data_IF_720823604135
#
_entry.id   IF_720823604135
#
_cell.length_a   1.000
_cell.length_b   1.000
_cell.length_c   1.000
_cell.angle_alpha   90.00
_cell.angle_beta   90.00
_cell.angle_gamma   90.00
#
_symmetry.space_group_name_H-M   'P 1'
#
loop_
_entity.id
_entity.type
_entity.pdbx_description
1 polymer ?
#
# COMPACT_ATOMS: atom_id res chain seq x y z
N UNK A 1 -2.76 -20.41 -53.43
CA UNK A 1 -3.93 -19.39 -53.04
C UNK A 1 -4.72 -19.98 -51.61
N UNK A 2 -3.49 -20.12 -50.49
CA UNK A 2 -4.20 -21.00 -49.45
C UNK A 2 -3.42 -20.15 -48.31
N UNK A 3 -2.03 -19.99 -48.42
CA UNK A 3 -1.63 -19.47 -47.51
C UNK A 3 -2.00 -17.93 -47.20
N UNK A 4 -2.35 -17.38 -48.27
CA UNK A 4 -2.39 -15.69 -48.96
C UNK A 4 -3.45 -15.43 -47.59
N UNK A 5 -4.56 -16.42 -47.95
CA UNK A 5 -5.69 -16.37 -46.65
C UNK A 5 -5.03 -16.18 -44.90
N UNK A 6 -4.52 -16.98 -45.32
CA UNK A 6 -3.73 -17.40 -43.79
C UNK A 6 -3.34 -16.02 -43.12
N UNK A 7 -2.30 -15.62 -44.00
CA UNK A 7 -1.51 -14.54 -43.16
C UNK A 7 -2.37 -13.52 -42.96
N UNK A 8 -3.38 -13.11 -43.99
CA UNK A 8 -4.36 -12.24 -43.90
C UNK A 8 -5.14 -12.15 -42.60
N UNK A 9 -5.56 -13.18 -42.45
CA UNK A 9 -6.56 -13.45 -41.30
C UNK A 9 -5.86 -13.02 -40.10
N UNK A 10 -4.26 -13.68 -39.88
CA UNK A 10 -3.47 -13.94 -39.08
C UNK A 10 -3.38 -12.35 -38.54
N UNK A 11 -2.83 -11.35 -39.66
CA UNK A 11 -2.42 -9.83 -39.49
C UNK A 11 -3.83 -9.06 -39.08
N UNK A 12 -5.06 -9.39 -39.12
CA UNK A 12 -6.31 -9.03 -38.60
C UNK A 12 -6.31 -9.27 -36.77
N UNK A 13 -5.55 -10.19 -36.67
CA UNK A 13 -6.07 -10.93 -35.51
C UNK A 13 -5.06 -10.37 -34.56
N UNK A 14 -4.08 -10.45 -35.01
CA UNK A 14 -2.27 -9.48 -34.65
C UNK A 14 -2.75 -8.45 -33.92
N UNK A 15 -3.27 -8.03 -35.27
CA UNK A 15 -3.36 -6.42 -34.87
C UNK A 15 -4.95 -5.60 -33.79
N UNK A 16 -5.58 -6.64 -33.60
CA UNK A 16 -6.48 -6.82 -32.40
C UNK A 16 -6.33 -7.05 -31.05
N UNK A 17 -4.96 -8.34 -30.81
CA UNK A 17 -4.62 -8.37 -29.78
C UNK A 17 -3.54 -7.26 -28.99
N UNK A 18 -2.85 -6.17 -30.28
CA UNK A 18 -1.71 -5.36 -29.62
C UNK A 18 -2.92 -4.33 -28.95
N UNK A 19 -4.16 -4.16 -29.73
CA UNK A 19 -5.47 -2.96 -28.96
C UNK A 19 -5.95 -3.41 -27.97
N UNK A 20 -5.45 -4.83 -27.11
CA UNK A 20 -6.34 -5.47 -26.16
C UNK A 20 -5.01 -5.08 -24.70
N UNK A 21 -3.97 -4.85 -25.22
CA UNK A 21 -2.63 -5.36 -24.08
C UNK A 21 -2.39 -3.91 -24.22
N UNK A 22 -2.83 -2.93 -22.85
CA UNK A 22 -2.55 -2.07 -22.44
C UNK A 22 -1.43 -2.48 -21.14
N UNK A 23 -0.25 -2.42 -22.04
CA UNK A 23 0.59 -2.74 -20.76
C UNK A 23 0.93 -1.63 -19.43
N UNK A 24 0.62 -0.18 -19.22
CA UNK A 24 1.04 0.65 -18.78
C UNK A 24 -0.03 0.21 -17.22
N UNK A 25 -1.58 -0.46 -17.90
CA UNK A 25 -2.35 -0.91 -16.72
C UNK A 25 -1.94 -1.91 -15.87
N UNK A 26 -1.31 -3.17 -16.92
CA UNK A 26 -0.54 -4.57 -16.51
C UNK A 26 0.28 -4.19 -15.32
N UNK A 27 1.37 -2.97 -15.63
CA UNK A 27 2.42 -2.81 -14.28
C UNK A 27 1.62 -2.35 -13.32
N UNK A 28 0.93 -0.77 -13.55
CA UNK A 28 -0.06 -1.13 -12.45
C UNK A 28 -0.52 -1.45 -11.11
N UNK A 29 -0.97 -2.49 -12.44
CA UNK A 29 -2.41 -3.57 -11.42
C UNK A 29 -1.09 -4.67 -10.60
N UNK A 30 0.23 -4.84 -11.05
CA UNK A 30 1.23 -5.58 -10.71
C UNK A 30 2.15 -4.28 -9.44
N UNK A 31 1.92 -3.28 -9.42
CA UNK A 31 2.71 -3.00 -8.44
C UNK A 31 1.48 -2.58 -7.42
N UNK A 32 0.25 -2.26 -7.56
CA UNK A 32 -0.94 -2.31 -6.31
C UNK A 32 -1.07 -3.75 -5.90
N UNK A 33 -0.72 -5.03 -6.78
CA UNK A 33 -0.39 -5.99 -5.71
C UNK A 33 0.66 -6.00 -4.98
N UNK A 34 1.72 -6.15 -5.28
CA UNK A 34 2.80 -5.35 -4.43
C UNK A 34 2.93 -4.93 -2.98
N UNK A 35 2.57 -3.87 -3.32
CA UNK A 35 1.94 -2.76 -2.20
C UNK A 35 1.06 -3.16 -1.13
N UNK A 36 -0.01 -4.18 -1.50
CA UNK A 36 -1.37 -4.55 -1.03
C UNK A 36 -0.79 -6.05 -0.53
N UNK A 37 0.21 -6.64 -0.58
CA UNK A 37 1.17 -7.66 -0.02
C UNK A 37 2.20 -6.80 1.57
N UNK A 38 2.54 -6.11 0.48
CA UNK A 38 3.73 -4.97 1.34
C UNK A 38 3.29 -4.45 3.11
N UNK A 39 1.75 -4.01 2.71
CA UNK A 39 0.91 -3.39 3.60
C UNK A 39 0.20 -4.37 4.52
N UNK A 40 -0.03 -5.06 4.03
CA UNK A 40 -0.85 -6.36 5.23
C UNK A 40 0.98 -6.99 5.95
N UNK A 41 1.74 -6.88 5.21
CA UNK A 41 3.42 -7.92 5.90
C UNK A 41 3.26 -6.17 7.38
N UNK A 42 2.90 -5.36 7.00
CA UNK A 42 3.34 -4.33 8.02
C UNK A 42 2.14 -4.52 9.16
N UNK A 43 0.93 -4.41 8.86
CA UNK A 43 -0.29 -4.80 9.28
C UNK A 43 -0.41 -5.83 10.28
N UNK A 44 0.44 -7.07 9.80
CA UNK A 44 0.59 -8.65 10.81
C UNK A 44 2.08 -7.89 11.86
N UNK A 45 2.70 -7.16 11.44
CA UNK A 45 3.89 -6.71 12.27
C UNK A 45 3.64 -5.82 13.05
N UNK A 46 2.65 -4.77 13.05
CA UNK A 46 2.04 -4.23 14.31
C UNK A 46 1.28 -4.51 15.05
N UNK A 47 0.38 -5.58 14.34
CA UNK A 47 -0.40 -6.42 15.77
C UNK A 47 0.17 -7.59 16.26
N UNK A 48 0.98 -7.74 15.67
CA UNK A 48 2.35 -8.65 16.33
C UNK A 48 2.83 -7.94 17.84
N UNK A 49 3.64 -6.90 17.16
CA UNK A 49 3.93 -5.89 17.70
C UNK A 49 2.55 -5.63 19.55
N UNK A 50 1.41 -5.12 19.24
CA UNK A 50 0.36 -4.97 19.96
C UNK A 50 -0.12 -6.04 21.04
N UNK A 51 0.30 -7.40 20.62
CA UNK A 51 -0.07 -8.68 21.15
C UNK A 51 0.64 -9.08 22.61
N UNK A 52 2.46 -9.02 21.69
CA UNK A 52 3.38 -8.62 22.69
C UNK A 52 3.67 -7.59 24.25
N UNK A 53 3.36 -6.26 23.57
CA UNK A 53 2.93 -5.36 24.21
C UNK A 53 2.39 -4.91 25.31
N UNK A 54 1.19 -5.88 25.31
CA UNK A 54 -0.17 -5.86 25.88
C UNK A 54 -0.98 -4.64 25.87
N UNK A 55 -0.96 -4.71 24.17
CA UNK A 55 -1.90 -3.91 23.64
C UNK A 55 -2.03 -2.09 23.81
N UNK A 56 -0.33 -2.23 23.82
CA UNK A 56 0.09 -1.02 23.33
C UNK A 56 0.95 -0.62 21.91
N UNK A 57 0.77 0.21 21.51
CA UNK A 57 0.85 0.30 19.89
C UNK A 57 2.66 1.09 19.83
N UNK A 58 2.79 0.86 18.81
CA UNK A 58 4.70 1.44 18.51
C UNK A 58 4.64 3.04 18.47
N UNK A 59 5.33 3.66 19.60
CA UNK A 59 5.32 5.10 19.93
C UNK A 59 5.55 6.07 18.58
N UNK A 60 5.90 5.12 17.26
CA UNK A 60 5.90 6.61 16.44
C UNK A 60 4.46 6.86 15.72
N UNK A 61 3.38 6.12 16.30
CA UNK A 61 1.93 6.50 16.51
C UNK A 61 1.91 7.04 17.24
N UNK A 62 2.74 7.57 17.81
CA UNK A 62 1.68 8.58 19.18
C UNK A 62 3.22 9.89 19.02
N UNK A 63 2.53 10.96 19.15
CA UNK A 63 2.80 12.33 19.40
C UNK A 63 2.92 12.70 20.82
N UNK A 64 3.28 13.79 21.32
CA UNK A 64 3.47 14.34 22.65
C UNK A 64 1.83 14.87 23.51
N UNK A 65 0.91 14.94 22.02
CA UNK A 65 0.01 15.40 22.20
C UNK A 65 -1.58 14.73 22.02
N UNK A 66 -0.74 13.71 22.16
CA UNK A 66 -2.28 12.35 21.29
C UNK A 66 -1.86 11.30 20.03
N UNK A 67 -2.88 10.45 19.78
CA UNK A 67 -2.28 9.17 18.71
C UNK A 67 -2.07 10.67 17.03
N UNK A 68 -1.37 10.22 16.31
CA UNK A 68 -1.52 10.07 14.77
C UNK A 68 -2.66 10.14 14.25
N UNK A 69 -3.95 10.60 13.82
CA UNK A 69 -5.03 10.34 13.38
C UNK A 69 -5.49 10.96 12.45
N UNK A 70 -5.43 9.75 11.27
CA UNK A 70 -5.67 10.16 9.74
C UNK A 70 -6.59 11.72 9.84
N UNK A 71 -6.35 12.02 9.03
CA UNK A 71 -6.96 13.68 8.25
C UNK A 71 -7.19 13.36 7.11
N UNK A 72 -7.81 13.46 6.57
CA UNK A 72 -8.48 13.40 5.16
C UNK A 72 -8.64 14.78 4.73
N UNK A 73 -8.95 15.74 5.37
CA UNK A 73 -8.86 17.43 4.96
C UNK A 73 -7.56 18.06 5.11
N UNK A 74 -6.63 17.19 5.65
CA UNK A 74 -5.20 17.83 5.77
C UNK A 74 -4.67 18.12 4.58
N UNK A 75 -3.94 19.14 4.34
CA UNK A 75 -3.74 19.59 3.08
C UNK A 75 -2.81 18.92 2.35
N UNK A 76 -3.82 18.20 1.07
CA UNK A 76 -2.99 17.68 -0.14
C UNK A 76 -1.86 16.68 -0.46
N UNK A 77 -1.06 16.59 0.81
CA UNK A 77 0.73 15.55 0.61
C UNK A 77 0.76 15.01 2.15
N UNK A 78 -0.26 15.03 3.43
CA UNK A 78 -0.28 14.61 4.42
C UNK A 78 -1.31 14.50 5.36
N UNK A 79 -1.72 13.19 4.97
CA UNK A 79 -2.85 12.83 5.96
C UNK A 79 -2.66 12.64 7.52
N UNK A 80 -1.87 13.60 7.58
CA UNK A 80 -1.52 13.70 9.57
C UNK A 80 -0.95 11.87 9.80
N UNK A 81 -0.29 11.75 8.67
CA UNK A 81 0.09 9.60 9.06
C UNK A 81 1.45 9.78 9.25
N UNK A 82 1.70 8.72 9.41
CA UNK A 82 3.63 9.06 9.96
C UNK A 82 4.31 7.52 9.18
N UNK A 83 5.39 8.05 8.29
CA UNK A 83 5.89 7.02 7.91
C UNK A 83 6.49 5.85 8.71
N UNK A 84 6.04 4.27 8.31
CA UNK A 84 6.26 3.37 9.15
C UNK A 84 8.02 3.00 9.37
N UNK A 85 8.60 3.70 8.09
CA UNK A 85 10.02 3.51 8.42
C UNK A 85 10.88 4.50 9.74
N UNK A 86 9.46 5.27 10.76
CA UNK A 86 10.66 5.46 12.14
C UNK A 86 9.97 4.56 13.18
N UNK A 87 8.90 3.91 12.57
CA UNK A 87 8.79 2.96 13.91
C UNK A 87 9.64 1.93 14.04
N UNK A 88 11.39 2.47 14.57
CA UNK A 88 12.34 1.37 14.93
C UNK A 88 11.84 -0.06 15.63
N UNK A 89 10.56 0.05 16.56
CA UNK A 89 10.36 -0.27 17.03
C UNK A 89 10.03 -2.03 16.63
N UNK A 90 9.59 -2.13 15.76
CA UNK A 90 8.84 -3.19 14.49
C UNK A 90 10.09 -3.62 14.15
N UNK A 91 10.98 -3.76 14.01
CA UNK A 91 12.40 -4.03 13.44
C UNK A 91 13.52 -4.33 14.59
N UNK A 92 14.01 -5.61 14.39
CA UNK A 92 13.78 -6.32 13.29
C UNK A 92 13.14 -7.87 13.87
N UNK A 93 12.25 -7.61 15.16
CA UNK A 93 11.95 -8.74 15.66
C UNK A 93 10.48 -8.72 15.26
N UNK A 94 9.43 -7.95 14.27
CA UNK A 94 8.21 -7.90 14.29
C UNK A 94 7.87 -7.89 12.65
N UNK A 95 8.80 -7.23 11.81
CA UNK A 95 9.39 -7.29 10.69
C UNK A 95 10.92 -7.27 10.46
N UNK A 96 11.27 -8.34 9.25
CA UNK A 96 12.77 -8.51 9.24
C UNK A 96 13.21 -7.02 8.61
N UNK A 97 12.62 -6.70 7.63
CA UNK A 97 12.81 -5.22 7.67
C UNK A 97 11.87 -4.68 6.88
N UNK A 98 12.01 -2.79 7.12
CA UNK A 98 10.87 -2.95 6.60
C UNK A 98 10.62 -2.80 4.61
N UNK A 99 9.38 -2.75 4.25
CA UNK A 99 8.76 -3.19 3.10
C UNK A 99 9.51 -2.10 2.31
N UNK A 100 10.24 -2.07 1.04
CA UNK A 100 10.61 -0.89 0.13
C UNK A 100 9.45 -0.70 -0.75
N UNK A 101 8.79 0.29 -1.32
CA UNK A 101 7.81 0.53 -2.40
C UNK A 101 8.46 0.41 -3.60
N UNK A 102 7.16 0.12 -4.53
CA UNK A 102 8.37 0.14 -5.94
C UNK A 102 8.64 1.18 -6.91
N UNK A 103 8.37 2.22 -6.38
CA UNK A 103 8.27 3.60 -7.48
C UNK A 103 9.07 4.44 -6.36
N UNK A 104 9.41 4.52 -4.97
CA UNK A 104 10.55 5.20 -4.08
C UNK A 104 9.78 5.92 -3.73
N UNK A 105 8.03 5.30 -3.13
CA UNK A 105 7.66 6.01 -2.42
C UNK A 105 7.46 5.39 -1.04
N UNK A 106 6.99 6.06 0.16
CA UNK A 106 6.88 5.53 1.58
C UNK A 106 5.25 4.91 1.87
N UNK A 107 5.15 3.84 2.75
CA UNK A 107 4.31 3.57 3.23
C UNK A 107 3.66 4.38 4.92
N UNK A 108 2.83 5.05 4.64
CA UNK A 108 2.13 5.91 5.97
C UNK A 108 1.46 5.04 6.75
N UNK A 109 1.42 5.15 8.07
CA UNK A 109 0.60 4.36 8.86
C UNK A 109 -0.27 5.88 10.36
N UNK A 110 -1.46 5.09 10.63
CA UNK A 110 -1.74 6.39 11.57
C UNK A 110 -3.20 5.35 12.21
N UNK A 111 -3.61 6.22 13.31
CA UNK A 111 -5.24 5.83 14.18
C UNK A 111 -6.38 6.19 13.41
N UNK A 112 -7.56 5.37 12.66
CA UNK A 112 -8.84 5.97 11.78
C UNK A 112 -9.11 6.76 12.62
N UNK A 113 -9.31 7.01 13.84
CA UNK A 113 -10.33 7.69 14.67
C UNK A 113 -9.21 8.26 16.07
N UNK A 114 -9.83 9.05 16.58
CA UNK A 114 -9.46 9.76 18.14
C UNK A 114 -9.97 8.31 19.29
N UNK A 115 -11.12 8.30 19.28
CA UNK A 115 -12.32 7.53 19.80
C UNK A 115 -12.33 5.87 19.94
N UNK A 116 -10.77 5.47 20.70
CA UNK A 116 -10.69 4.51 21.40
C UNK A 116 -11.19 2.78 20.32
N UNK A 117 -11.56 3.40 18.98
CA UNK A 117 -11.51 2.15 18.17
C UNK A 117 -9.46 2.45 17.33
N UNK A 118 -8.98 1.02 18.02
CA UNK A 118 -7.55 1.33 18.05
C UNK A 118 -7.36 0.44 16.13
N UNK A 119 -8.26 0.77 15.73
CA UNK A 119 -8.54 0.89 14.12
C UNK A 119 -7.14 1.79 13.25
N UNK A 120 -5.75 0.93 12.83
CA UNK A 120 -5.12 1.61 11.75
C UNK A 120 -5.54 1.58 10.72
N UNK A 121 -5.22 2.57 9.92
CA UNK A 121 -4.90 2.87 8.68
C UNK A 121 -3.73 2.64 8.31
N UNK A 122 -3.69 2.27 6.91
CA UNK A 122 -2.13 2.25 6.26
C UNK A 122 -2.70 2.57 4.83
N UNK A 123 -1.42 3.52 4.57
CA UNK A 123 -1.56 3.89 3.28
C UNK A 123 -0.26 3.72 2.46
N UNK A 124 -0.27 4.06 0.92
CA UNK A 124 1.39 4.53 0.58
C UNK A 124 1.06 5.96 -0.53
N UNK A 125 2.03 6.40 -0.29
CA UNK A 125 1.81 7.93 -0.69
C UNK A 125 2.19 7.79 -2.18
N UNK A 126 1.88 6.80 -2.72
CA UNK A 126 2.09 6.68 -4.42
C UNK A 126 0.99 7.28 -5.03
N UNK A 127 1.35 8.23 -6.00
CA UNK A 127 -0.58 8.53 -6.70
C UNK A 127 -1.63 7.71 -6.92
N UNK A 128 -1.01 6.51 -7.67
CA UNK A 128 -1.60 5.86 -8.23
C UNK A 128 -2.25 4.55 -6.91
N UNK A 129 -1.89 5.05 -6.08
CA UNK A 129 -2.73 4.03 -4.95
C UNK A 129 -3.34 4.85 -4.03
N UNK A 130 -3.68 5.78 -4.12
CA UNK A 130 -4.45 6.82 -3.19
C UNK A 130 -5.88 6.61 -3.12
N UNK A 131 -6.49 5.79 -4.12
CA UNK A 131 -7.97 5.46 -3.97
C UNK A 131 -8.31 3.51 -4.34
N UNK A 132 -7.15 2.68 -4.58
CA UNK A 132 -6.91 1.65 -4.82
C UNK A 132 -6.41 0.61 -3.13
N UNK A 133 -5.58 1.19 -2.76
CA UNK A 133 -4.74 1.04 -1.65
C UNK A 133 -4.41 1.07 -0.54
N UNK A 134 -5.59 1.05 -0.28
CA UNK A 134 -5.98 1.38 1.42
C UNK A 134 -6.35 0.19 2.44
N UNK A 135 -5.51 -0.09 3.28
CA UNK A 135 -6.04 -0.74 4.35
C UNK A 135 -6.17 -0.62 5.84
N UNK A 136 -7.60 -0.76 6.08
CA UNK A 136 -8.35 -0.44 7.48
C UNK A 136 -8.33 -1.92 8.37
N UNK A 137 -7.56 -1.93 9.77
CA UNK A 137 -7.93 -2.82 9.88
C UNK A 137 -8.17 -2.70 11.87
N UNK A 138 -8.90 -3.58 12.45
CA UNK A 138 -9.73 -3.54 13.68
C UNK A 138 -8.69 -4.03 15.10
#
# INVERSE_FOLDING_TARGET
>A
MEVIIVVAIIAILASAVLIALNPAKNLRDARNATRWSQMNSITNGIYSYVIENKGLYPDCLSTTTGRIIYDEDASSTAWNLVDIETCDELTPIFLPSFPKEPQDKEYVVGYMDATSSDRIIIRCTADEAIDDNILIVN
#
